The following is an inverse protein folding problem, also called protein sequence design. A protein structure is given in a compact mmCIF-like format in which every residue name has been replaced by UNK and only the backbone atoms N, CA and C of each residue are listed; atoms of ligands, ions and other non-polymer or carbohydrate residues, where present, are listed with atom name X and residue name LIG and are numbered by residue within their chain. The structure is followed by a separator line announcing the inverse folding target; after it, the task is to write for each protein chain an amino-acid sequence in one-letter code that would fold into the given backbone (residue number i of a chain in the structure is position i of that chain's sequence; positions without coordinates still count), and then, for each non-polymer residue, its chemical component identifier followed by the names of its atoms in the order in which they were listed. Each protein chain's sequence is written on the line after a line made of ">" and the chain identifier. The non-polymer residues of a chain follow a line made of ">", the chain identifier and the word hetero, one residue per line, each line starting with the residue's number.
data_IF_409555576479
#
_entry.id   IF_409555576479
#
_cell.length_a   1.000
_cell.length_b   1.000
_cell.length_c   1.000
_cell.angle_alpha   90.00
_cell.angle_beta   90.00
_cell.angle_gamma   90.00
#
_symmetry.space_group_name_H-M   'P 1'
#
loop_
_entity.id
_entity.type
_entity.pdbx_description
1 polymer ?
#
# COMPACT_ATOMS: atom_id res chain seq x y z
N UNK A 1 6.07 8.51 -23.66
CA UNK A 1 6.11 6.90 -22.95
C UNK A 1 4.87 6.42 -23.70
N UNK A 2 5.18 4.94 -24.28
CA UNK A 2 4.44 4.52 -25.16
C UNK A 2 4.21 2.98 -24.79
N UNK A 3 4.86 2.93 -23.80
CA UNK A 3 4.91 1.31 -22.98
C UNK A 3 4.43 1.69 -21.68
N UNK A 4 2.73 1.85 -20.92
CA UNK A 4 2.58 1.83 -19.84
C UNK A 4 1.34 0.88 -19.30
N UNK A 5 1.08 0.47 -18.23
CA UNK A 5 0.72 -0.76 -18.41
C UNK A 5 -1.00 -0.13 -18.24
N UNK A 6 -1.79 -1.58 -19.36
CA UNK A 6 -2.83 -1.13 -20.12
C UNK A 6 -3.67 -1.81 -19.44
N UNK A 7 -3.94 -1.05 -18.05
CA UNK A 7 -4.51 -1.97 -16.70
C UNK A 7 -6.46 -0.88 -16.89
N UNK A 8 -7.06 -1.55 -16.81
CA UNK A 8 -8.34 -0.83 -16.14
C UNK A 8 -8.59 -0.45 -14.95
N UNK A 9 -9.21 0.75 -14.58
CA UNK A 9 -9.48 1.23 -12.94
C UNK A 9 -9.84 0.20 -12.43
N UNK A 10 -9.40 -0.38 -11.55
CA UNK A 10 -9.73 -1.50 -10.30
C UNK A 10 -11.30 -0.81 -9.92
N UNK A 11 -12.05 -1.81 -10.03
CA UNK A 11 -13.54 -1.56 -9.20
C UNK A 11 -13.79 -0.57 -7.89
N UNK A 12 -13.74 0.33 -7.92
CA UNK A 12 -14.55 1.11 -7.15
C UNK A 12 -14.73 0.70 -5.26
N UNK A 13 -14.10 0.46 -4.67
CA UNK A 13 -14.40 -0.42 -3.23
C UNK A 13 -14.63 0.56 -2.11
N UNK A 14 -15.04 0.75 -1.69
CA UNK A 14 -15.21 1.95 -0.53
C UNK A 14 -14.59 1.67 0.73
N UNK A 15 -14.38 0.26 0.57
CA UNK A 15 -12.95 -0.64 1.48
C UNK A 15 -12.40 -1.56 1.23
N UNK A 16 -10.58 -1.37 1.10
CA UNK A 16 -10.46 -2.37 0.52
C UNK A 16 -9.73 -3.40 2.04
N UNK A 17 -9.22 -4.26 2.14
CA UNK A 17 -8.24 -4.96 2.88
C UNK A 17 -7.04 -4.38 3.45
N UNK A 18 -6.45 -3.84 2.02
CA UNK A 18 -5.31 -3.25 2.53
C UNK A 18 -5.42 -1.68 2.60
N UNK A 19 -6.47 -1.15 2.13
CA UNK A 19 -6.84 0.39 2.71
C UNK A 19 -6.87 0.23 3.94
N UNK A 20 -7.94 -0.42 4.78
CA UNK A 20 -7.89 -0.66 5.76
C UNK A 20 -6.56 -0.65 7.13
N UNK A 21 -5.92 -1.65 6.14
CA UNK A 21 -4.48 -2.05 7.37
C UNK A 21 -3.47 -0.74 7.19
N UNK A 22 -3.27 0.05 6.17
CA UNK A 22 -2.57 0.43 5.86
C UNK A 22 -3.11 1.88 6.94
N UNK A 23 -4.11 2.10 6.84
CA UNK A 23 -4.74 3.35 7.88
C UNK A 23 -4.38 3.31 9.30
N UNK A 24 -4.24 1.25 9.34
CA UNK A 24 -4.38 1.13 11.14
C UNK A 24 -2.94 1.35 10.85
N UNK A 25 -1.97 1.10 10.14
CA UNK A 25 -0.75 1.05 10.26
C UNK A 25 -0.14 2.52 10.27
N UNK A 26 -0.64 3.64 9.13
CA UNK A 26 -0.13 5.23 9.39
C UNK A 26 -0.64 5.58 10.89
N UNK A 27 -1.78 5.13 11.38
CA UNK A 27 -1.95 5.53 12.86
C UNK A 27 -0.78 5.04 13.61
N UNK A 28 -0.56 3.58 14.15
CA UNK A 28 0.14 3.23 14.15
C UNK A 28 1.70 3.94 13.98
N UNK A 29 2.52 4.02 13.38
CA UNK A 29 3.56 4.95 12.66
C UNK A 29 3.28 6.54 13.58
N UNK A 30 2.32 6.98 13.17
CA UNK A 30 2.09 8.25 13.87
C UNK A 30 2.18 8.19 14.92
N UNK A 31 1.31 7.71 15.89
CA UNK A 31 1.57 7.44 17.42
C UNK A 31 3.20 7.01 17.75
N UNK A 32 3.70 6.02 17.27
CA UNK A 32 4.90 5.90 17.89
C UNK A 32 5.79 7.03 17.46
N UNK A 33 5.95 7.66 15.78
CA UNK A 33 7.05 8.71 16.13
C UNK A 33 6.81 10.22 16.52
N UNK A 34 5.40 9.99 17.15
CA UNK A 34 4.84 11.26 18.45
C UNK A 34 5.63 11.15 19.43
N UNK A 35 5.79 9.59 20.46
CA UNK A 35 6.53 9.34 21.25
C UNK A 35 8.10 9.14 21.26
N UNK A 36 8.47 9.05 19.92
CA UNK A 36 9.54 9.57 19.64
C UNK A 36 10.22 10.61 19.56
N UNK A 37 9.36 11.71 18.90
CA UNK A 37 10.08 12.91 18.72
C UNK A 37 9.55 13.49 20.18
N UNK A 38 9.26 13.18 21.05
CA UNK A 38 8.53 13.88 22.56
C UNK A 38 10.30 13.28 23.05
N UNK A 39 10.66 12.13 23.28
CA UNK A 39 11.85 11.38 24.14
C UNK A 39 13.24 12.28 23.37
N UNK A 40 13.06 12.14 21.85
CA UNK A 40 13.99 13.08 21.39
C UNK A 40 14.17 14.81 21.52
N UNK A 41 13.32 14.96 22.36
CA UNK A 41 13.12 16.78 22.59
C UNK A 41 14.34 17.21 23.51
N UNK A 42 14.97 16.33 24.12
CA UNK A 42 16.37 16.41 25.39
C UNK A 42 17.62 16.41 24.99
N UNK A 43 18.00 16.20 23.57
CA UNK A 43 19.02 16.19 23.16
C UNK A 43 18.90 17.27 21.87
N UNK A 44 17.67 17.80 22.21
CA UNK A 44 17.84 19.37 20.89
C UNK A 44 18.58 20.44 21.01
N UNK A 45 19.46 20.45 22.74
CA UNK A 45 19.68 21.81 22.71
C UNK A 45 20.69 22.36 21.85
N UNK A 46 21.78 21.90 21.19
CA UNK A 46 22.94 21.68 19.92
C UNK A 46 22.68 21.22 18.49
N UNK A 47 21.56 20.91 18.17
CA UNK A 47 21.35 20.23 16.59
C UNK A 47 19.88 20.22 16.07
N UNK A 48 19.22 21.11 17.15
CA UNK A 48 17.40 20.61 17.67
C UNK A 48 17.12 20.97 15.80
N UNK A 49 17.32 21.93 15.02
CA UNK A 49 16.34 22.10 13.70
C UNK A 49 17.02 20.97 13.18
N UNK A 50 18.19 20.45 12.99
CA UNK A 50 18.79 19.47 11.79
C UNK A 50 18.08 18.08 12.69
N UNK A 51 17.68 17.97 13.79
CA UNK A 51 17.08 16.36 14.58
C UNK A 51 15.70 16.32 13.97
N UNK A 52 15.28 18.11 13.92
CA UNK A 52 13.88 17.66 13.66
C UNK A 52 13.29 17.27 12.20
N UNK A 53 14.33 17.93 10.85
CA UNK A 53 13.99 17.66 9.96
C UNK A 53 14.54 16.61 9.68
N UNK A 54 15.71 15.92 9.98
CA UNK A 54 15.57 13.86 9.80
C UNK A 54 14.53 13.39 10.47
N UNK A 55 14.28 13.56 11.31
CA UNK A 55 12.83 13.11 12.00
C UNK A 55 11.96 13.42 11.10
N UNK A 56 11.67 14.24 10.85
CA UNK A 56 10.25 14.79 9.60
C UNK A 56 10.58 13.89 8.12
N UNK A 57 12.00 13.66 7.96
CA UNK A 57 12.73 13.18 6.51
C UNK A 57 11.90 11.38 6.94
N UNK A 58 12.12 10.76 7.89
CA UNK A 58 12.08 9.63 8.54
C UNK A 58 10.51 9.22 8.42
N UNK A 59 9.80 10.30 8.78
CA UNK A 59 8.26 10.45 9.32
C UNK A 59 7.64 10.13 7.78
N UNK A 60 8.02 10.83 6.80
CA UNK A 60 8.04 10.45 5.36
C UNK A 60 7.69 9.37 4.65
N UNK A 61 9.13 9.09 4.84
CA UNK A 61 9.75 7.55 4.40
C UNK A 61 8.75 6.35 5.02
N UNK A 62 8.80 6.24 6.45
CA UNK A 62 8.26 5.40 6.90
C UNK A 62 6.31 5.72 6.41
N UNK A 63 5.44 6.62 5.97
CA UNK A 63 4.37 7.13 5.62
C UNK A 63 3.99 6.34 4.25
N UNK A 64 5.32 7.01 3.02
CA UNK A 64 5.33 6.31 1.60
C UNK A 64 5.61 4.19 1.62
N UNK A 65 6.19 4.05 2.67
CA UNK A 65 6.15 2.51 2.84
C UNK A 65 5.17 1.99 3.40
N UNK A 66 4.49 2.72 4.33
CA UNK A 66 2.79 1.84 4.78
C UNK A 66 1.51 2.22 3.38
N UNK A 67 1.77 3.36 2.82
CA UNK A 67 0.88 3.40 1.32
C UNK A 67 1.55 2.39 0.19
N UNK A 68 2.41 1.99 0.22
CA UNK A 68 3.04 0.75 -0.77
C UNK A 68 2.72 -0.20 -0.55
N UNK A 69 2.93 -0.31 1.20
CA UNK A 69 2.21 -2.12 1.56
C UNK A 69 1.14 -2.33 1.61
N UNK A 70 0.19 -1.05 1.89
CA UNK A 70 -1.71 -1.22 1.34
C UNK A 70 -1.85 -1.06 -0.14
N UNK A 71 -1.22 -0.80 -0.80
CA UNK A 71 -1.35 -0.87 -2.50
C UNK A 71 -0.70 -2.26 -2.90
N UNK A 72 -0.04 -2.79 -2.35
CA UNK A 72 0.44 -3.88 -2.68
C UNK A 72 -0.55 -4.96 -2.46
N UNK A 73 -0.97 -5.14 -1.23
CA UNK A 73 -1.94 -5.73 -0.43
C UNK A 73 -3.25 -5.88 -1.10
N UNK A 74 -3.91 -4.84 -1.22
CA UNK A 74 -4.89 -4.49 -2.41
C UNK A 74 -4.68 -4.39 -3.33
N UNK A 75 -3.61 -4.87 -3.86
CA UNK A 75 -3.63 -5.46 -5.47
C UNK A 75 -3.29 -6.91 -5.77
N UNK A 76 -2.55 -7.61 -4.50
CA UNK A 76 -2.95 -8.74 -4.54
C UNK A 76 -4.08 -9.62 -3.67
N UNK A 77 -5.38 -8.75 -3.22
CA UNK A 77 -6.26 -8.94 -2.85
C UNK A 77 -7.16 -9.05 -4.17
N UNK A 78 -6.86 -8.05 -5.06
CA UNK A 78 -7.74 -8.27 -6.42
C UNK A 78 -6.83 -9.16 -7.23
N UNK A 79 -5.81 -9.48 -7.01
CA UNK A 79 -5.73 -10.74 -8.13
C UNK A 79 -6.04 -12.00 -7.51
N UNK A 80 -5.97 -12.39 -5.88
CA UNK A 80 -6.76 -13.57 -5.35
C UNK A 80 -8.32 -13.86 -5.91
N UNK A 81 -8.92 -12.49 -6.19
CA UNK A 81 -10.23 -12.57 -6.40
C UNK A 81 -10.67 -13.77 -7.52
N UNK A 82 -11.59 -14.69 -7.41
CA UNK A 82 -12.32 -15.71 -8.80
C UNK A 82 -12.83 -14.53 -9.69
N UNK A 83 -13.47 -13.65 -9.27
CA UNK A 83 -14.50 -13.00 -10.16
C UNK A 83 -13.81 -12.49 -11.00
N UNK A 84 -13.85 -12.45 -12.53
CA UNK A 84 -13.22 -11.34 -13.97
C UNK A 84 -13.24 -10.14 -13.37
N UNK A 85 -11.84 -9.34 -13.52
CA UNK A 85 -11.85 -7.76 -13.24
C UNK A 85 -11.63 -7.18 -14.08
N UNK A 86 -11.59 -8.09 -15.51
CA UNK A 86 -11.45 -7.45 -16.91
C UNK A 86 -12.56 -7.17 -18.02
N UNK A 87 -12.38 -6.48 -18.72
CA UNK A 87 -13.32 -5.65 -19.67
C UNK A 87 -13.97 -6.37 -20.53
N UNK A 88 -15.39 -6.42 -20.75
CA UNK A 88 -16.46 -7.01 -21.10
C UNK A 88 -17.51 -8.15 -20.51
N UNK A 89 -17.87 -9.33 -20.98
CA UNK A 89 -18.39 -10.05 -20.80
C UNK A 89 -17.57 -10.83 -19.92
N UNK A 90 -18.04 -11.39 -18.62
CA UNK A 90 -16.73 -11.61 -17.79
C UNK A 90 -16.77 -13.68 -18.63
N UNK A 91 -15.38 -13.60 -18.34
CA UNK A 91 -14.34 -14.96 -18.63
C UNK A 91 -14.47 -15.84 -17.75
N UNK A 92 -14.34 -17.24 -18.00
CA UNK A 92 -13.60 -18.56 -17.09
C UNK A 92 -12.03 -17.64 -17.12
N UNK A 93 -11.36 -17.95 -15.94
CA UNK A 93 -9.79 -18.12 -15.49
C UNK A 93 -9.26 -18.77 -17.11
N UNK A 94 -8.19 -18.29 -17.35
CA UNK A 94 -7.39 -18.70 -18.70
C UNK A 94 -7.73 -17.98 -19.83
N UNK A 95 -9.09 -17.54 -20.26
CA UNK A 95 -9.29 -16.84 -20.91
C UNK A 95 -9.93 -16.03 -20.97
N UNK A 96 -8.93 -14.81 -19.91
CA UNK A 96 -9.21 -13.07 -20.13
C UNK A 96 -8.34 -12.50 -20.72
N UNK A 97 -7.46 -13.20 -21.20
CA UNK A 97 -6.32 -12.41 -21.66
C UNK A 97 -4.71 -11.37 -20.88
N UNK A 98 -5.44 -11.95 -19.68
CA UNK A 98 -4.21 -11.02 -18.67
C UNK A 98 -3.77 -11.38 -17.98
N UNK A 99 -2.53 -12.18 -18.04
CA UNK A 99 -1.61 -12.80 -16.81
C UNK A 99 -1.92 -13.12 -15.77
N UNK A 100 -2.07 -12.38 -14.86
CA UNK A 100 -2.60 -11.52 -13.46
C UNK A 100 -4.45 -12.20 -13.11
N UNK A 101 -4.74 -11.71 -14.28
CA UNK A 101 -6.58 -11.50 -14.48
C UNK A 101 -6.73 -13.82 -14.03
N UNK A 102 -6.06 -14.68 -15.00
CA UNK A 102 -6.15 -15.64 -15.64
C UNK A 102 -5.40 -16.64 -14.43
N UNK A 103 -4.68 -16.21 -13.82
CA UNK A 103 -3.74 -17.11 -12.64
C UNK A 103 -3.93 -16.75 -11.12
N UNK A 104 -4.53 -17.34 -10.34
CA UNK A 104 -4.27 -17.02 -8.78
C UNK A 104 -3.02 -17.97 -8.13
N UNK A 105 -2.84 -17.46 -6.98
CA UNK A 105 -1.74 -17.95 -6.06
C UNK A 105 -2.31 -19.40 -6.04
N UNK A 106 -1.25 -20.82 -6.27
CA UNK A 106 -1.27 -21.74 -5.83
C UNK A 106 -2.05 -21.82 -4.11
N UNK A 107 -2.96 -22.55 -4.17
CA UNK A 107 -3.50 -23.16 -2.76
C UNK A 107 -2.28 -24.21 -1.71
N UNK A 108 -1.80 -23.17 -1.31
CA UNK A 108 -0.79 -24.40 -0.48
C UNK A 108 -1.60 -24.99 0.59
N UNK A 109 -2.00 -26.22 0.38
CA UNK A 109 -2.54 -26.86 1.18
C UNK A 109 -1.70 -27.71 2.30
#
# INVERSE_FOLDING_TARGET
>A
YRYGPSREKPRWRWISWGSALAAVCWIGVSILFSWYAENFGSYNKTYGSLGAIIAFMFWIWLSIIVVLIGGEINAETEHQTVRDTTTGRPKPMGARGATMADTVGAKQD
#
